data_IF_985680037449
#
_entry.id   IF_985680037449
#
_cell.length_a   1.000
_cell.length_b   1.000
_cell.length_c   1.000
_cell.angle_alpha   90.00
_cell.angle_beta   90.00
_cell.angle_gamma   90.00
#
_symmetry.space_group_name_H-M   'P 1'
#
loop_
_entity.id
_entity.type
_entity.pdbx_description
1 polymer ?
#
# COMPACT_ATOMS: atom_id res chain seq x y z
N UNK A 1 20.98 -12.48 62.06
CA UNK A 1 19.88 -11.84 61.84
C UNK A 1 20.02 -11.22 60.78
N UNK A 2 20.71 -10.41 60.54
CA UNK A 2 21.26 -9.56 59.43
C UNK A 2 21.21 -10.09 57.76
N UNK A 3 21.43 -11.38 57.64
CA UNK A 3 21.78 -12.52 56.53
C UNK A 3 20.29 -12.81 55.90
N UNK A 4 19.25 -13.37 56.87
CA UNK A 4 18.12 -13.70 56.52
C UNK A 4 16.99 -12.72 56.03
N UNK A 5 17.23 -11.00 56.40
CA UNK A 5 16.75 -9.81 56.03
C UNK A 5 16.95 -9.47 54.40
N UNK A 6 18.07 -9.52 54.05
CA UNK A 6 18.75 -9.57 52.75
C UNK A 6 18.19 -10.62 51.72
N UNK A 7 17.94 -11.62 52.51
CA UNK A 7 17.42 -12.88 51.27
C UNK A 7 15.94 -13.15 50.88
N UNK A 8 15.41 -12.28 52.00
CA UNK A 8 14.21 -11.87 51.83
C UNK A 8 13.67 -10.68 51.24
N UNK A 9 14.30 -9.76 51.35
CA UNK A 9 14.59 -8.59 50.61
C UNK A 9 14.56 -8.88 49.00
N UNK A 10 15.31 -9.45 48.63
CA UNK A 10 15.64 -10.58 47.35
C UNK A 10 14.58 -11.63 46.66
N UNK A 11 14.24 -12.04 47.36
CA UNK A 11 13.04 -12.35 47.04
C UNK A 11 11.91 -11.37 46.62
N UNK A 12 11.25 -10.72 47.25
CA UNK A 12 10.01 -9.92 47.24
C UNK A 12 10.43 -8.88 46.08
N UNK A 13 11.39 -8.99 45.40
CA UNK A 13 11.59 -8.21 43.87
C UNK A 13 11.40 -9.04 42.96
N UNK A 14 11.46 -9.88 42.90
CA UNK A 14 11.27 -10.81 42.35
C UNK A 14 10.25 -11.16 41.75
N UNK A 15 8.80 -11.39 42.96
CA UNK A 15 7.57 -11.40 42.18
C UNK A 15 6.68 -10.22 41.36
N UNK A 16 7.93 -8.98 41.26
CA UNK A 16 6.96 -8.30 40.52
C UNK A 16 7.39 -7.90 39.04
N UNK A 17 8.24 -9.35 38.61
CA UNK A 17 8.15 -8.77 37.24
C UNK A 17 7.03 -10.12 36.24
N UNK A 18 6.07 -9.27 36.79
CA UNK A 18 4.51 -10.21 35.42
C UNK A 18 4.96 -9.77 34.36
N UNK A 19 5.81 -10.32 33.61
CA UNK A 19 5.77 -10.00 31.79
C UNK A 19 4.46 -9.78 31.52
N UNK A 20 3.98 -8.40 31.37
CA UNK A 20 2.80 -8.08 30.59
C UNK A 20 2.52 -9.36 29.57
N UNK A 21 1.68 -9.91 29.00
CA UNK A 21 1.26 -10.72 27.91
C UNK A 21 1.38 -9.86 26.84
N UNK A 22 2.34 -9.79 25.77
CA UNK A 22 2.13 -9.03 24.55
C UNK A 22 0.75 -9.22 24.25
N UNK A 23 0.28 -8.40 23.61
CA UNK A 23 -0.65 -8.34 22.63
C UNK A 23 -0.92 -9.27 21.59
N UNK A 24 -1.74 -10.27 21.75
CA UNK A 24 -1.91 -11.51 20.37
C UNK A 24 -1.75 -10.55 18.86
N UNK A 25 -0.79 -11.22 18.48
CA UNK A 25 -0.70 -10.45 16.53
C UNK A 25 -1.96 -11.04 16.79
N UNK A 26 -2.36 -10.02 15.27
CA UNK A 26 -3.42 -10.14 14.65
C UNK A 26 -3.29 -11.26 13.82
N UNK A 27 -4.40 -11.53 13.20
CA UNK A 27 -4.26 -13.45 12.44
C UNK A 27 -4.36 -12.64 11.13
N UNK A 28 -4.95 -11.34 10.97
CA UNK A 28 -5.22 -11.36 9.61
C UNK A 28 -5.54 -9.60 9.58
N UNK A 29 -4.27 -8.59 8.53
CA UNK A 29 -4.24 -7.31 8.82
C UNK A 29 -4.86 -7.25 7.15
N UNK A 30 -5.54 -6.46 6.59
CA UNK A 30 -5.72 -5.76 5.21
C UNK A 30 -6.29 -4.45 5.28
N UNK A 31 -4.88 -3.85 4.56
CA UNK A 31 -3.93 -1.94 4.37
C UNK A 31 -5.25 -2.09 2.96
N UNK A 32 -5.61 -0.80 2.84
CA UNK A 32 -6.90 -0.54 1.45
C UNK A 32 -6.03 1.00 1.67
N UNK A 33 -5.31 1.48 0.72
CA UNK A 33 -4.85 2.92 0.61
C UNK A 33 -5.74 3.07 -0.82
N UNK A 34 -6.22 4.16 -1.10
CA UNK A 34 -6.95 4.77 -2.17
C UNK A 34 -6.25 6.25 -2.24
N UNK A 35 -5.45 6.17 -3.47
CA UNK A 35 -5.18 7.30 -3.81
C UNK A 35 -5.81 8.35 -4.18
N UNK A 36 -5.58 9.64 -3.96
CA UNK A 36 -6.23 11.17 -4.58
C UNK A 36 -7.72 10.64 -3.78
N UNK A 37 -8.39 10.00 -3.03
CA UNK A 37 -9.82 9.56 -2.59
C UNK A 37 -9.52 11.28 -1.54
N UNK A 38 -10.41 12.08 -1.79
CA UNK A 38 -10.36 13.82 -0.88
C UNK A 38 -11.65 13.20 0.19
N UNK A 39 -10.94 14.01 1.60
CA UNK A 39 -11.95 13.71 2.41
C UNK A 39 -13.60 14.02 1.94
N UNK A 40 -13.40 15.30 1.57
CA UNK A 40 -14.82 16.17 1.12
C UNK A 40 -15.46 15.00 0.27
N UNK A 41 -15.49 14.04 -0.13
CA UNK A 41 -15.91 12.91 -1.14
C UNK A 41 -16.66 12.22 -0.36
N UNK A 42 -16.20 12.22 0.87
CA UNK A 42 -16.93 11.00 1.80
C UNK A 42 -18.08 11.53 1.82
N UNK A 43 -18.51 12.72 2.03
CA UNK A 43 -19.76 13.49 2.15
C UNK A 43 -20.59 13.61 1.06
N UNK A 44 -19.80 14.43 0.62
CA UNK A 44 -20.45 14.87 -1.28
C UNK A 44 -20.82 13.72 -1.47
N UNK A 45 -20.76 12.39 -1.62
CA UNK A 45 -21.07 11.34 -2.43
C UNK A 45 -21.92 10.56 -1.38
N UNK A 46 -22.12 10.95 0.15
CA UNK A 46 -22.78 10.20 1.25
C UNK A 46 -24.53 9.17 0.65
N UNK A 47 -24.92 9.92 0.19
CA UNK A 47 -26.18 9.18 -0.45
C UNK A 47 -26.31 8.17 -1.37
N UNK A 48 -25.02 8.42 -1.81
CA UNK A 48 -24.54 7.39 -3.37
C UNK A 48 -24.23 5.92 -2.29
N UNK A 49 -23.71 5.93 -1.62
CA UNK A 49 -23.05 4.89 -1.09
C UNK A 49 -23.57 3.53 -0.71
N UNK A 50 -23.83 2.71 -0.53
CA UNK A 50 -24.69 1.53 0.13
C UNK A 50 -24.29 1.37 1.58
N UNK A 51 -24.96 0.82 2.16
CA UNK A 51 -24.80 0.10 3.73
C UNK A 51 -23.87 -0.32 4.34
N UNK A 52 -23.08 -1.19 2.97
CA UNK A 52 -21.68 -2.20 3.34
C UNK A 52 -20.63 -1.02 2.67
N UNK A 53 -19.38 -1.19 2.97
CA UNK A 53 -18.53 -0.52 2.32
C UNK A 53 -18.32 1.15 3.75
N UNK A 54 -17.94 2.07 2.90
CA UNK A 54 -17.62 3.15 3.90
C UNK A 54 -18.23 3.41 4.89
N UNK A 55 -20.28 3.58 4.80
CA UNK A 55 -21.20 3.68 5.76
C UNK A 55 -20.70 2.51 6.89
N UNK A 56 -20.42 1.67 6.76
CA UNK A 56 -20.02 0.54 7.50
C UNK A 56 -18.88 0.66 8.02
N UNK A 57 -17.68 1.02 7.71
CA UNK A 57 -16.68 1.26 8.01
C UNK A 57 -16.56 2.40 9.24
N UNK A 58 -17.54 3.56 8.60
CA UNK A 58 -17.60 4.73 9.91
C UNK A 58 -18.40 4.52 10.99
N UNK A 59 -19.19 3.77 11.02
CA UNK A 59 -20.05 2.78 11.43
C UNK A 59 -19.20 1.94 12.61
N UNK A 60 -18.84 1.08 12.22
CA UNK A 60 -17.98 -0.10 13.08
C UNK A 60 -17.11 -0.12 13.56
N UNK A 61 -15.88 1.34 12.54
CA UNK A 61 -14.71 1.39 12.72
C UNK A 61 -14.77 2.51 13.51
N UNK A 62 -12.82 2.93 13.81
CA UNK A 62 -12.52 4.54 14.39
C UNK A 62 -12.48 5.17 13.23
N UNK A 63 -12.60 6.52 12.83
CA UNK A 63 -12.27 7.51 12.16
C UNK A 63 -11.69 8.75 12.52
N UNK A 64 -10.77 8.74 11.26
CA UNK A 64 -9.82 10.13 11.70
C UNK A 64 -10.01 11.07 11.12
N UNK A 65 -10.68 11.89 11.42
CA UNK A 65 -11.26 13.07 10.58
C UNK A 65 -10.02 14.28 10.42
N UNK A 66 -9.22 14.37 11.07
CA UNK A 66 -8.20 15.27 11.13
C UNK A 66 -6.65 14.73 11.03
N UNK A 67 -6.75 14.15 9.92
CA UNK A 67 -4.87 13.51 9.36
C UNK A 67 -4.26 14.27 8.46
N UNK A 68 -3.48 14.78 8.66
CA UNK A 68 -2.51 15.40 7.54
C UNK A 68 -1.03 14.91 7.73
N UNK A 69 -0.16 15.65 6.60
CA UNK A 69 1.10 15.29 6.38
C UNK A 69 2.08 15.99 6.82
N UNK A 70 2.86 15.71 7.58
CA UNK A 70 3.61 16.46 8.18
C UNK A 70 4.75 17.16 7.54
N UNK A 71 4.37 17.08 6.11
CA UNK A 71 5.61 17.86 5.40
C UNK A 71 4.32 18.54 4.14
N UNK A 72 5.48 18.93 3.36
CA UNK A 72 4.81 19.78 1.96
C UNK A 72 5.17 18.74 0.56
N UNK A 73 4.88 19.35 -0.45
CA UNK A 73 5.03 18.18 -1.90
C UNK A 73 4.90 17.06 -1.81
N UNK A 74 3.64 16.43 -0.65
CA UNK A 74 3.26 14.86 -1.15
C UNK A 74 3.14 14.62 -2.61
N UNK A 75 3.58 13.71 -2.63
CA UNK A 75 3.25 12.50 -4.10
C UNK A 75 3.11 11.31 -3.47
N UNK A 76 2.41 10.77 -4.42
CA UNK A 76 1.62 9.40 -4.07
C UNK A 76 3.33 8.54 -3.12
N UNK A 77 4.31 8.80 -3.90
CA UNK A 77 5.19 7.53 -3.24
C UNK A 77 5.77 8.56 -1.89
N UNK A 78 5.72 9.13 -1.85
CA UNK A 78 6.17 10.00 -0.67
C UNK A 78 5.06 9.89 0.60
N UNK A 79 3.56 9.47 0.02
CA UNK A 79 2.73 9.50 0.79
C UNK A 79 1.94 8.17 1.41
N UNK A 80 2.32 7.33 0.66
CA UNK A 80 3.15 5.42 0.55
C UNK A 80 3.86 5.08 2.05
N UNK A 81 5.20 5.86 1.32
CA UNK A 81 5.86 5.36 2.46
C UNK A 81 5.86 6.30 3.50
N UNK A 82 5.11 7.39 3.94
CA UNK A 82 4.68 8.08 4.91
C UNK A 82 3.71 7.15 5.71
N UNK A 83 2.75 6.32 5.36
CA UNK A 83 1.72 6.05 5.85
C UNK A 83 2.58 4.65 6.48
N UNK A 84 2.80 3.81 5.21
CA UNK A 84 3.08 2.65 6.04
C UNK A 84 4.39 2.03 6.86
N UNK A 85 5.47 3.61 7.00
CA UNK A 85 6.68 3.83 7.87
C UNK A 85 6.48 4.48 9.09
N UNK A 86 5.34 5.42 9.34
CA UNK A 86 4.86 6.20 10.26
C UNK A 86 5.81 6.86 10.21
N UNK A 87 6.51 7.42 9.29
CA UNK A 87 7.74 8.54 9.39
C UNK A 87 7.44 9.80 8.25
N UNK A 88 8.43 11.06 8.21
CA UNK A 88 8.52 11.78 7.25
C UNK A 88 9.31 11.03 6.08
N UNK A 89 9.25 11.97 5.02
CA UNK A 89 10.26 11.32 4.16
C UNK A 89 11.65 11.83 4.46
N UNK A 90 12.31 12.98 4.99
CA UNK A 90 13.42 13.05 5.45
C UNK A 90 13.97 11.97 6.62
N UNK A 91 12.74 10.95 7.37
CA UNK A 91 13.44 9.65 7.81
C UNK A 91 13.37 8.81 7.22
N UNK A 92 12.43 8.82 6.39
CA UNK A 92 11.99 7.19 5.46
C UNK A 92 12.97 7.03 4.13
N UNK A 93 13.57 8.34 4.01
CA UNK A 93 14.12 8.56 2.74
C UNK A 93 13.17 8.54 1.06
N UNK A 94 12.08 8.71 0.92
CA UNK A 94 11.04 8.44 -0.10
C UNK A 94 10.81 10.29 -0.29
N UNK A 95 11.33 10.93 -0.59
CA UNK A 95 11.00 12.46 -0.85
C UNK A 95 9.95 12.78 -2.05
N UNK A 96 9.92 12.02 -2.88
CA UNK A 96 9.02 12.02 -4.33
C UNK A 96 8.85 10.26 -4.93
N UNK A 97 8.24 10.76 -6.01
CA UNK A 97 8.23 8.64 -7.14
C UNK A 97 9.62 8.97 -7.61
N UNK A 98 10.10 10.21 -7.83
CA UNK A 98 11.05 10.47 -8.70
C UNK A 98 12.14 11.83 -8.30
N UNK A 99 13.53 11.36 -8.38
CA UNK A 99 14.11 12.25 -8.21
C UNK A 99 15.67 12.41 -8.80
N UNK A 100 16.14 13.14 -9.06
CA UNK A 100 17.48 13.41 -9.99
C UNK A 100 18.87 12.41 -8.94
N UNK A 101 19.31 11.53 -9.59
CA UNK A 101 20.45 11.03 -8.95
C UNK A 101 22.20 11.88 -9.19
N UNK A 102 22.22 12.33 -7.64
CA UNK A 102 23.44 13.03 -7.57
C UNK A 102 24.87 12.86 -8.39
N UNK A 103 24.54 11.46 -8.68
CA UNK A 103 25.91 10.85 -8.87
C UNK A 103 25.88 10.60 -10.18
N UNK A 104 24.43 10.22 -11.32
CA UNK A 104 24.94 9.85 -12.64
C UNK A 104 24.18 10.95 -13.32
N UNK A 105 23.71 12.63 -12.52
CA UNK A 105 22.65 13.06 -13.18
C UNK A 105 21.17 12.66 -13.79
N UNK A 106 21.19 11.71 -13.51
CA UNK A 106 20.03 10.88 -14.67
C UNK A 106 18.56 11.09 -13.50
N UNK A 107 17.07 11.17 -13.64
CA UNK A 107 16.57 10.88 -13.24
C UNK A 107 16.66 9.22 -12.60
N UNK A 108 15.99 9.04 -11.36
CA UNK A 108 15.66 8.09 -11.21
C UNK A 108 14.19 7.90 -10.66
N UNK A 109 13.61 6.40 -10.36
CA UNK A 109 12.55 6.08 -9.29
C UNK A 109 13.09 5.74 -8.27
N UNK A 110 12.01 6.03 -7.25
CA UNK A 110 12.41 5.82 -5.44
C UNK A 110 12.61 4.22 -5.15
N UNK A 111 12.39 3.50 -5.87
CA UNK A 111 12.41 1.71 -6.08
C UNK A 111 13.35 1.60 -6.96
N UNK A 112 13.86 2.15 -7.63
CA UNK A 112 14.89 1.96 -8.90
C UNK A 112 15.70 1.22 -8.39
N UNK A 113 17.05 -0.02 -8.54
CA UNK A 113 17.73 -0.99 -8.32
C UNK A 113 18.21 -2.10 -8.57
N UNK A 114 19.35 -1.49 -9.53
CA UNK A 114 19.77 -2.57 -10.86
C UNK A 114 20.33 -4.18 -10.07
N UNK A 115 20.19 -4.19 -8.73
CA UNK A 115 21.10 -5.31 -8.20
C UNK A 115 19.40 -6.45 -8.22
N UNK A 116 18.47 -6.21 -8.53
CA UNK A 116 17.56 -7.26 -8.86
C UNK A 116 16.73 -6.96 -9.68
N UNK A 117 16.45 -7.49 -11.05
CA UNK A 117 15.86 -7.81 -11.96
C UNK A 117 14.32 -7.82 -12.07
N UNK A 118 13.45 -7.61 -12.51
CA UNK A 118 12.18 -7.79 -12.89
C UNK A 118 11.25 -8.78 -13.49
N UNK A 119 10.65 -8.82 -12.56
CA UNK A 119 9.63 -10.39 -13.42
C UNK A 119 8.30 -9.51 -13.81
N UNK A 120 8.30 -10.25 -15.27
CA UNK A 120 7.40 -9.31 -16.25
C UNK A 120 7.78 -8.31 -16.67
N UNK A 121 8.56 -7.41 -16.68
CA UNK A 121 8.95 -6.28 -16.70
C UNK A 121 10.89 -6.23 -16.47
N UNK A 122 10.52 -5.22 -17.44
CA UNK A 122 12.47 -4.65 -17.76
C UNK A 122 13.11 -4.01 -16.23
N UNK A 123 12.03 -3.16 -15.73
CA UNK A 123 12.26 -2.69 -14.26
C UNK A 123 12.81 -3.51 -13.50
N UNK A 124 14.10 -2.89 -13.02
CA UNK A 124 15.02 -3.56 -11.98
C UNK A 124 14.81 -2.71 -10.70
N UNK A 125 14.06 -3.06 -9.41
CA UNK A 125 13.72 -2.46 -8.43
C UNK A 125 13.55 -3.25 -7.01
N UNK A 126 13.83 -2.85 -5.97
CA UNK A 126 13.58 -2.85 -4.60
C UNK A 126 13.18 -1.72 -3.48
N UNK A 127 13.43 -1.68 -2.19
CA UNK A 127 12.70 -1.01 -1.27
C UNK A 127 14.11 -0.51 -0.97
N UNK A 128 15.54 -0.17 -0.95
CA UNK A 128 16.59 0.12 -0.90
C UNK A 128 17.03 1.49 -0.39
N UNK A 129 15.72 2.56 -1.09
CA UNK A 129 15.98 3.49 -1.25
C UNK A 129 14.87 3.77 0.63
N UNK A 130 13.97 3.11 0.96
CA UNK A 130 13.13 3.42 2.12
C UNK A 130 14.32 2.75 3.11
N UNK A 131 14.61 3.99 3.76
CA UNK A 131 15.86 3.90 5.06
C UNK A 131 14.79 3.56 6.33
N UNK A 132 13.61 2.95 6.54
CA UNK A 132 12.75 2.58 8.01
C UNK A 132 12.27 1.72 7.54
N UNK A 133 11.93 0.50 8.45
CA UNK A 133 10.67 -0.08 8.48
C UNK A 133 9.63 0.25 8.50
N UNK A 134 8.69 -0.65 7.93
CA UNK A 134 7.19 -0.45 7.64
C UNK A 134 6.40 -1.08 8.78
N UNK A 135 4.92 -0.80 8.10
CA UNK A 135 4.08 -1.94 8.97
C UNK A 135 3.88 -3.15 8.77
N UNK A 136 4.42 -3.48 7.63
CA UNK A 136 5.05 -5.01 7.28
C UNK A 136 5.98 -5.38 7.58
N UNK A 137 7.05 -5.21 8.07
CA UNK A 137 8.50 -5.08 8.00
C UNK A 137 7.94 -5.60 9.83
N UNK A 138 7.29 -4.46 10.24
CA UNK A 138 7.14 -4.80 12.24
C UNK A 138 6.04 -5.86 12.47
N UNK A 139 5.16 -6.54 11.43
CA UNK A 139 3.94 -7.45 11.49
C UNK A 139 4.96 -8.79 11.37
N UNK A 140 6.39 -9.00 10.62
CA UNK A 140 7.40 -10.00 10.21
C UNK A 140 7.85 -10.16 11.73
N UNK A 141 8.96 -9.11 12.29
CA UNK A 141 9.16 -8.80 13.60
C UNK A 141 8.19 -9.84 14.42
N UNK A 142 7.09 -9.28 14.71
CA UNK A 142 5.83 -9.46 15.61
C UNK A 142 5.42 -10.91 15.63
N UNK A 143 5.49 -11.62 14.84
CA UNK A 143 5.29 -13.00 14.05
C UNK A 143 6.46 -14.31 14.19
N UNK A 144 7.35 -13.52 14.20
CA UNK A 144 8.97 -14.20 14.35
C UNK A 144 9.07 -14.47 12.71
N UNK A 145 9.00 -13.97 12.01
CA UNK A 145 8.71 -14.09 10.48
C UNK A 145 8.04 -15.23 9.82
N UNK A 146 7.19 -15.91 10.81
CA UNK A 146 5.88 -16.70 10.10
C UNK A 146 4.65 -15.89 9.73
N UNK A 147 4.32 -14.21 9.79
CA UNK A 147 3.23 -13.59 9.08
C UNK A 147 3.40 -13.68 7.45
N UNK A 148 2.91 -13.66 6.55
CA UNK A 148 2.91 -13.86 4.88
C UNK A 148 2.48 -11.78 4.97
N UNK A 149 3.53 -11.70 4.21
CA UNK A 149 3.18 -9.90 3.81
C UNK A 149 2.82 -10.19 2.36
N UNK A 150 1.90 -9.90 1.50
CA UNK A 150 1.55 -9.45 -0.02
C UNK A 150 1.34 -7.89 0.02
N UNK A 151 1.91 -7.10 -1.67
CA UNK A 151 1.43 -6.20 -1.70
C UNK A 151 0.97 -5.89 -2.57
N UNK A 152 -0.15 -5.51 -3.20
CA UNK A 152 -0.19 -5.65 -4.66
C UNK A 152 -1.19 -3.83 -5.09
N UNK A 153 -0.31 -3.16 -6.48
CA UNK A 153 -0.88 -2.29 -6.40
C UNK A 153 -1.21 -1.74 -7.86
N UNK A 154 -1.31 -0.78 -8.46
CA UNK A 154 -1.29 -0.15 -9.91
C UNK A 154 0.41 -0.06 -10.29
N UNK A 155 0.77 0.39 -9.57
CA UNK A 155 2.14 0.90 -9.35
C UNK A 155 3.26 0.40 -8.97
N UNK A 156 4.39 -0.05 -9.36
CA UNK A 156 5.63 -0.37 -8.91
C UNK A 156 5.98 0.41 -7.43
N UNK A 157 6.13 1.48 -7.71
CA UNK A 157 6.38 2.34 -6.20
C UNK A 157 5.30 2.09 -5.17
N UNK A 158 4.18 2.00 -5.51
CA UNK A 158 2.97 1.75 -4.46
C UNK A 158 3.54 0.19 -3.83
N UNK A 159 3.60 -0.91 -4.72
CA UNK A 159 3.26 -2.10 -3.71
C UNK A 159 5.05 -2.21 -3.11
N UNK A 160 6.13 -1.79 -3.88
CA UNK A 160 7.10 -2.21 -3.20
C UNK A 160 7.91 -1.20 -1.88
N UNK A 161 6.94 -0.22 -1.92
CA UNK A 161 6.48 0.91 -0.82
C UNK A 161 5.38 0.29 0.78
N UNK A 162 4.82 -0.61 0.19
CA UNK A 162 3.84 -1.22 1.58
C UNK A 162 4.48 -2.43 1.42
N UNK A 163 5.04 -3.35 0.67
CA UNK A 163 5.36 -4.53 0.88
C UNK A 163 6.52 -4.72 2.13
N UNK A 164 7.18 -3.62 1.98
CA UNK A 164 8.90 -3.41 2.88
C UNK A 164 9.80 -3.95 2.37
N UNK A 165 10.57 -3.97 3.52
CA UNK A 165 12.03 -5.03 3.15
C UNK A 165 12.07 -6.59 3.47
N UNK A 166 10.99 -6.77 4.28
CA UNK A 166 10.77 -7.85 4.93
C UNK A 166 9.52 -9.19 3.80
N UNK A 167 8.80 -8.33 2.74
CA UNK A 167 7.47 -8.90 2.22
C UNK A 167 7.70 -9.99 1.56
N UNK A 168 6.44 -10.96 1.51
CA UNK A 168 6.89 -11.78 1.00
C UNK A 168 6.81 -11.53 -0.91
N UNK A 169 6.15 -10.25 -1.06
CA UNK A 169 6.31 -10.22 -2.93
C UNK A 169 5.37 -8.90 -2.23
N UNK A 170 5.52 -8.10 -3.46
CA UNK A 170 5.48 -6.69 -4.23
C UNK A 170 4.70 -6.89 -5.88
N UNK A 171 3.48 -7.01 -6.02
CA UNK A 171 2.44 -7.27 -7.46
C UNK A 171 2.09 -5.87 -7.67
N UNK A 172 2.59 -5.59 -8.94
CA UNK A 172 2.20 -4.60 -9.74
C UNK A 172 1.51 -4.78 -11.26
N UNK A 173 0.79 -3.83 -11.57
CA UNK A 173 0.76 -4.45 -13.04
C UNK A 173 1.48 -3.94 -14.47
N UNK A 174 2.35 -4.33 -15.34
CA UNK A 174 2.87 -3.28 -16.08
C UNK A 174 1.75 -2.94 -17.30
N UNK A 175 1.68 -1.39 -17.48
CA UNK A 175 1.27 -0.86 -18.03
C UNK A 175 0.99 -1.28 -19.91
N UNK A 176 1.66 -1.47 -20.32
CA UNK A 176 1.84 -1.82 -22.01
C UNK A 176 1.27 -3.18 -22.10
N UNK A 177 1.46 -4.90 -21.02
CA UNK A 177 1.19 -5.81 -21.13
C UNK A 177 0.12 -6.01 -20.10
N UNK A 178 -0.44 -5.42 -19.64
CA UNK A 178 -1.32 -5.82 -19.04
C UNK A 178 -0.98 -7.37 -17.51
N UNK A 179 0.19 -7.13 -17.73
CA UNK A 179 0.40 -8.58 -16.91
C UNK A 179 0.74 -8.14 -15.49
N UNK A 180 0.91 -8.86 -14.01
CA UNK A 180 1.10 -8.83 -13.43
C UNK A 180 3.51 -8.90 -13.20
N UNK A 181 3.43 -7.79 -12.31
CA UNK A 181 4.85 -7.73 -12.61
C UNK A 181 5.46 -8.10 -10.89
N UNK A 182 6.80 -8.17 -10.72
CA UNK A 182 7.58 -8.36 -9.78
C UNK A 182 8.75 -8.19 -9.45
N UNK A 183 9.78 -7.74 -8.30
CA UNK A 183 10.86 -8.02 -8.67
C UNK A 183 11.76 -9.37 -7.66
N UNK A 184 12.70 -9.66 -8.18
CA UNK A 184 13.50 -10.51 -7.93
C UNK A 184 14.09 -10.68 -6.23
N UNK A 185 13.83 -9.32 -5.68
CA UNK A 185 13.94 -9.23 -4.41
C UNK A 185 13.50 -9.45 -3.60
N UNK A 186 11.70 -9.96 -3.55
CA UNK A 186 11.21 -10.78 -3.03
C UNK A 186 11.59 -12.32 -3.23
N UNK A 187 11.02 -12.98 -2.24
CA UNK A 187 11.52 -14.38 -2.17
C UNK A 187 10.92 -15.49 -3.48
N UNK A 188 9.52 -14.97 -3.81
CA UNK A 188 8.48 -15.52 -4.21
C UNK A 188 7.44 -15.39 -5.19
N UNK A 189 7.58 -15.61 -6.89
CA UNK A 189 6.65 -15.34 -7.42
C UNK A 189 5.52 -16.41 -7.29
N UNK A 190 4.44 -16.35 -6.49
CA UNK A 190 3.51 -17.69 -6.32
C UNK A 190 2.62 -17.99 -7.87
N UNK A 191 3.03 -18.97 -8.01
CA UNK A 191 2.07 -19.97 -8.88
C UNK A 191 0.83 -19.16 -9.65
N UNK A 192 -0.31 -18.67 -9.15
CA UNK A 192 -1.17 -17.76 -9.35
C UNK A 192 -0.85 -16.88 -10.29
N UNK A 193 -0.08 -16.55 -9.70
CA UNK A 193 0.46 -15.11 -10.14
C UNK A 193 0.81 -15.40 -12.02
N UNK A 194 1.63 -16.33 -11.82
CA UNK A 194 2.31 -17.01 -13.44
C UNK A 194 1.03 -17.30 -13.89
N UNK A 195 0.28 -18.13 -13.41
CA UNK A 195 -0.84 -18.73 -14.02
C UNK A 195 -1.74 -17.85 -14.82
N UNK A 196 -2.25 -16.52 -13.52
CA UNK A 196 -3.02 -15.20 -14.59
C UNK A 196 -2.12 -14.57 -15.67
N UNK A 197 -1.15 -14.64 -15.23
CA UNK A 197 -0.25 -14.01 -16.70
C UNK A 197 -0.24 -14.69 -17.99
N UNK A 198 -0.29 -16.19 -17.70
CA UNK A 198 -0.50 -17.04 -19.08
C UNK A 198 -1.75 -17.34 -19.57
N UNK A 199 -2.61 -17.40 -18.67
CA UNK A 199 -4.23 -17.68 -19.02
C UNK A 199 -4.96 -16.47 -19.62
N UNK A 200 -4.56 -15.36 -19.13
CA UNK A 200 -5.78 -14.06 -19.64
C UNK A 200 -4.73 -12.87 -19.95
N UNK A 201 -5.10 -12.80 -21.41
CA UNK A 201 -4.92 -11.51 -21.71
C UNK A 201 -5.50 -10.74 -21.32
N UNK A 202 -5.20 -9.09 -20.75
CA UNK A 202 -6.17 -8.07 -20.22
C UNK A 202 -7.10 -7.72 -21.73
N UNK A 203 -6.02 -7.66 -22.51
CA UNK A 203 -7.34 -7.41 -24.03
C UNK A 203 -8.61 -7.83 -24.19
N UNK A 204 -8.78 -9.04 -24.02
CA UNK A 204 -10.13 -9.97 -23.91
C UNK A 204 -10.82 -9.39 -22.66
N UNK A 205 -10.39 -8.73 -21.46
CA UNK A 205 -11.46 -8.35 -20.60
C UNK A 205 -11.78 -6.91 -20.64
N UNK A 206 -10.61 -5.94 -21.32
CA UNK A 206 -10.65 -4.66 -21.50
C UNK A 206 -11.91 -4.15 -22.95
N UNK A 207 -12.01 -5.30 -23.89
CA UNK A 207 -12.48 -4.81 -25.12
C UNK A 207 -13.76 -4.51 -24.77
N UNK A 208 -14.99 -5.55 -23.96
CA UNK A 208 -16.05 -5.49 -23.58
C UNK A 208 -16.51 -4.42 -21.97
N UNK A 209 -15.42 -3.94 -21.56
CA UNK A 209 -15.49 -3.21 -20.64
C UNK A 209 -16.26 -1.66 -21.10
N UNK A 210 -17.16 -1.07 -20.01
CA UNK A 210 -17.77 0.49 -20.11
C UNK A 210 -17.63 1.01 -18.82
N UNK A 211 -16.99 2.21 -18.97
CA UNK A 211 -17.17 2.49 -17.74
C UNK A 211 -18.11 4.20 -17.85
N UNK A 212 -18.97 3.73 -16.86
CA UNK A 212 -20.81 5.00 -17.02
C UNK A 212 -20.32 4.78 -15.20
N UNK A 213 -21.06 6.20 -15.20
CA UNK A 213 -21.76 6.19 -13.82
C UNK A 213 -22.59 4.98 -13.51
N UNK A 214 -22.65 4.69 -12.14
CA UNK A 214 -23.22 3.42 -11.69
C UNK A 214 -24.45 3.98 -11.34
N UNK A 215 -25.07 5.18 -11.10
CA UNK A 215 -26.12 5.33 -10.87
C UNK A 215 -26.88 6.03 -12.01
N UNK A 216 -27.96 6.86 -12.31
CA UNK A 216 -28.72 7.73 -13.01
C UNK A 216 -27.69 8.79 -12.68
N UNK A 217 -27.74 10.00 -13.81
CA UNK A 217 -26.91 11.15 -13.87
C UNK A 217 -27.61 12.40 -12.83
N UNK A 218 -28.60 11.96 -12.56
CA UNK A 218 -29.41 13.21 -12.07
C UNK A 218 -29.45 12.86 -10.65
N UNK A 219 -28.68 12.21 -9.95
CA UNK A 219 -28.25 11.46 -8.71
C UNK A 219 -26.82 11.76 -8.23
N UNK A 220 -26.53 12.77 -9.25
CA UNK A 220 -24.63 13.37 -8.75
C UNK A 220 -25.34 14.72 -8.39
N UNK A 221 -26.57 14.97 -7.39
CA UNK A 221 -26.78 16.43 -7.13
C UNK A 221 -25.23 17.34 -6.94
N UNK A 222 -23.97 17.28 -6.47
CA UNK A 222 -23.11 17.88 -6.27
C UNK A 222 -21.77 18.35 -8.07
N UNK A 223 -22.38 17.57 -8.59
CA UNK A 223 -22.00 18.09 -9.94
C UNK A 223 -22.38 19.56 -10.55
N UNK A 224 -21.55 20.55 -11.11
CA UNK A 224 -21.84 21.39 -11.62
C UNK A 224 -22.19 21.14 -13.04
N UNK A 225 -23.48 22.37 -13.09
CA UNK A 225 -24.91 22.06 -13.87
C UNK A 225 -24.02 21.68 -15.76
N UNK A 226 -22.95 22.52 -15.80
CA UNK A 226 -22.45 22.09 -17.06
C UNK A 226 -21.50 20.23 -17.40
N UNK A 227 -21.93 19.97 -16.49
CA UNK A 227 -21.32 18.57 -16.31
C UNK A 227 -22.15 17.73 -16.13
N UNK A 228 -23.46 18.04 -16.22
CA UNK A 228 -25.11 17.00 -16.24
C UNK A 228 -25.08 16.79 -17.65
N UNK A 229 -24.00 16.16 -18.10
CA UNK A 229 -23.96 14.88 -19.30
C UNK A 229 -23.41 13.60 -19.14
N UNK A 230 -23.99 12.82 -19.74
CA UNK A 230 -23.91 11.56 -19.51
C UNK A 230 -22.82 11.26 -20.14
N UNK A 231 -21.55 10.39 -19.24
CA UNK A 231 -20.53 10.19 -19.63
C UNK A 231 -20.73 8.79 -20.28
N UNK A 232 -19.96 8.15 -21.51
CA UNK A 232 -19.88 6.74 -21.41
C UNK A 232 -18.89 6.84 -22.24
N UNK A 233 -17.86 5.84 -21.34
CA UNK A 233 -16.40 5.83 -22.02
C UNK A 233 -15.99 4.43 -22.42
N UNK A 234 -15.79 3.69 -23.56
CA UNK A 234 -15.38 2.41 -23.82
C UNK A 234 -14.02 2.21 -24.24
N UNK A 235 -13.03 1.57 -23.64
CA UNK A 235 -12.04 1.02 -23.62
C UNK A 235 -11.83 0.55 -25.06
N UNK A 236 -10.71 0.93 -25.81
CA UNK A 236 -9.78 0.47 -27.04
C UNK A 236 -8.78 -0.15 -26.94
N UNK A 237 -9.37 -1.71 -26.72
CA UNK A 237 -7.86 -2.16 -26.82
C UNK A 237 -6.57 -1.88 -28.07
N UNK A 238 -6.89 -1.35 -28.83
CA UNK A 238 -6.28 -0.87 -30.09
C UNK A 238 -5.00 0.09 -29.61
N UNK A 239 -5.44 1.05 -28.47
CA UNK A 239 -4.58 2.18 -28.05
C UNK A 239 -3.59 1.92 -26.90
N UNK A 240 -4.08 -0.12 -26.56
CA UNK A 240 -3.22 -0.12 -25.50
C UNK A 240 -1.67 -0.49 -26.00
N UNK A 241 -2.18 -0.84 -27.67
CA UNK A 241 -0.39 -1.43 -28.12
C UNK A 241 0.06 -0.53 -28.72
N UNK A 242 -0.03 0.75 -28.80
CA UNK A 242 0.62 2.16 -29.05
C UNK A 242 1.37 2.85 -28.27
#
# INVERSE_FOLDING_TARGET
>A
MKKGLITSILALTFTGLQAQPLPATPKLVVTLTIDQLRTDYMEAFSSLYGEKGFKRLMREGKVFYQTEFPFSGTDRASAIAAIYSGTTPSMNGIISQQWMNANTLRPMNCVDDPAFMGNFTDESSSPSQLLTSTIADELKVATRNKGMVYAIAPSRDAAILAAGHSGNGAFWLNENTGKWCSTTYYSEFPWWVSQYNERQSPDFRIRDMVWEPIHPINRYTFLPEWRDQPFKYKFDSERINK
#
